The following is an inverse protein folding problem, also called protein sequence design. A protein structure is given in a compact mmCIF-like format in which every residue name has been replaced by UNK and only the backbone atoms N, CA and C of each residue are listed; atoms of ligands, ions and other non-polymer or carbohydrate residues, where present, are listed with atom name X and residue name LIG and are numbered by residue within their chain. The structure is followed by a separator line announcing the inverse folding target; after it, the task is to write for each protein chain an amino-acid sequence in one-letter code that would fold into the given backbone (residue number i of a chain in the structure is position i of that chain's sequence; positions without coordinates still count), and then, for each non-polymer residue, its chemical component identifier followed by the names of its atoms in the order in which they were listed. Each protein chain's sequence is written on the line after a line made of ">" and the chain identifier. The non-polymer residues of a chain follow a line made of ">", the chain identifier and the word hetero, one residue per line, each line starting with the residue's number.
data_IF_051919693166
#
_entry.id   IF_051919693166
#
_cell.length_a   1.000
_cell.length_b   1.000
_cell.length_c   1.000
_cell.angle_alpha   90.00
_cell.angle_beta   90.00
_cell.angle_gamma   90.00
#
_symmetry.space_group_name_H-M   'P 1'
#
loop_
_entity.id
_entity.type
_entity.pdbx_description
1 polymer ?
#
# COMPACT_ATOMS: atom_id res chain seq x y z
N UNK A 1 66.94 -4.19 47.45
CA UNK A 1 66.71 -3.04 47.41
C UNK A 1 65.75 -2.24 46.07
N UNK A 2 64.73 -3.52 46.12
CA UNK A 2 63.86 -2.69 45.18
C UNK A 2 62.97 -0.89 44.94
N UNK A 3 63.28 -0.35 43.44
CA UNK A 3 62.32 0.42 43.18
C UNK A 3 61.51 0.04 42.19
N UNK A 4 60.27 0.25 42.83
CA UNK A 4 59.05 -0.35 41.92
C UNK A 4 59.45 0.70 40.48
N UNK A 5 59.04 -0.22 39.33
CA UNK A 5 58.64 0.50 38.25
C UNK A 5 57.15 0.13 38.36
N UNK A 6 56.58 1.43 38.26
CA UNK A 6 54.45 1.61 38.03
C UNK A 6 54.80 1.67 36.79
N UNK A 7 54.05 0.58 36.01
CA UNK A 7 53.71 1.30 34.47
C UNK A 7 52.35 2.09 34.48
N UNK A 8 52.09 3.68 34.01
CA UNK A 8 51.50 4.00 33.84
C UNK A 8 50.06 3.72 33.08
N UNK A 9 48.67 3.02 33.72
CA UNK A 9 47.72 2.58 33.50
C UNK A 9 47.18 3.88 31.95
N UNK A 10 46.99 3.02 31.20
CA UNK A 10 46.55 4.12 29.83
C UNK A 10 45.23 3.92 30.37
N UNK A 11 44.51 5.58 30.22
CA UNK A 11 43.39 6.21 30.25
C UNK A 11 42.42 5.40 29.85
N UNK A 12 41.35 4.83 30.52
CA UNK A 12 40.06 4.18 29.82
C UNK A 12 39.28 4.98 28.51
N UNK A 13 39.49 4.07 27.52
CA UNK A 13 39.33 5.01 26.09
C UNK A 13 37.56 5.03 26.62
N UNK A 14 37.00 5.94 26.47
CA UNK A 14 35.79 6.03 26.39
C UNK A 14 35.24 6.02 25.04
N UNK A 15 34.83 4.78 24.92
CA UNK A 15 33.40 4.41 23.52
C UNK A 15 32.37 4.82 23.87
N UNK A 16 32.09 6.17 24.40
CA UNK A 16 31.47 7.49 24.05
C UNK A 16 31.31 8.09 22.73
N UNK A 17 32.48 8.28 22.33
CA UNK A 17 33.02 9.03 21.23
C UNK A 17 32.28 8.89 20.35
N UNK A 18 32.05 7.67 19.58
CA UNK A 18 31.45 7.31 18.62
C UNK A 18 29.86 7.03 18.56
N UNK A 19 29.15 7.36 19.92
CA UNK A 19 28.01 7.55 20.35
C UNK A 19 28.06 9.18 20.23
N UNK A 20 28.35 10.08 20.41
CA UNK A 20 28.32 11.11 20.66
C UNK A 20 28.06 12.07 19.04
N UNK A 21 28.99 11.34 18.20
CA UNK A 21 29.06 12.06 16.86
C UNK A 21 28.03 10.83 16.05
N UNK A 22 27.27 9.43 16.09
CA UNK A 22 26.35 8.88 15.77
C UNK A 22 25.19 10.09 15.90
N UNK A 23 24.87 10.33 17.19
CA UNK A 23 23.55 11.35 17.38
C UNK A 23 23.55 12.45 16.96
N UNK A 24 24.97 13.26 16.30
CA UNK A 24 24.81 14.19 16.06
C UNK A 24 24.05 13.76 14.63
N UNK A 25 25.02 13.36 14.00
CA UNK A 25 24.25 12.32 12.54
C UNK A 25 22.95 12.30 12.14
N UNK A 26 21.96 11.48 13.01
CA UNK A 26 20.98 11.11 13.08
C UNK A 26 20.00 12.22 13.37
N UNK A 27 20.42 13.45 13.68
CA UNK A 27 19.90 14.61 14.29
C UNK A 27 19.62 15.36 13.11
N UNK A 28 20.74 15.98 12.37
CA UNK A 28 21.04 15.97 11.26
C UNK A 28 19.81 15.42 9.74
N UNK A 29 20.13 14.22 9.77
CA UNK A 29 19.29 13.68 9.10
C UNK A 29 17.84 13.66 8.87
N UNK A 30 17.20 14.05 10.24
CA UNK A 30 16.28 14.03 10.87
C UNK A 30 15.40 15.62 10.50
N UNK A 31 16.18 16.47 10.79
CA UNK A 31 16.08 17.82 10.31
C UNK A 31 16.26 18.03 9.02
N UNK A 32 16.90 17.30 8.32
CA UNK A 32 17.03 17.74 6.58
C UNK A 32 15.66 16.96 5.80
N UNK A 33 15.16 15.88 6.25
CA UNK A 33 13.93 15.09 6.22
C UNK A 33 12.65 15.90 6.70
N UNK A 34 12.62 16.49 8.04
CA UNK A 34 11.73 16.98 7.91
C UNK A 34 11.77 18.68 7.47
N UNK A 35 12.91 19.32 6.89
CA UNK A 35 12.74 20.67 6.05
C UNK A 35 12.63 19.72 4.87
N UNK A 36 12.82 18.90 4.14
CA UNK A 36 12.18 18.35 2.80
C UNK A 36 11.21 18.54 3.28
N UNK A 37 10.29 17.85 4.25
CA UNK A 37 8.88 17.63 3.99
C UNK A 37 8.36 19.40 4.22
N UNK A 38 8.97 20.15 4.82
CA UNK A 38 8.11 21.08 5.04
C UNK A 38 8.53 22.21 3.49
N UNK A 39 9.70 22.40 2.81
CA UNK A 39 9.86 23.06 1.72
C UNK A 39 9.23 22.29 0.81
N UNK A 40 8.32 21.00 0.76
CA UNK A 40 7.73 20.77 -0.49
C UNK A 40 6.04 21.29 -0.44
N UNK A 41 5.75 22.18 0.56
CA UNK A 41 4.72 22.84 0.73
C UNK A 41 4.89 24.20 0.69
N UNK A 42 4.88 24.52 -0.56
CA UNK A 42 4.85 26.33 -0.78
C UNK A 42 3.47 26.01 -1.77
N UNK A 43 2.45 25.71 -1.59
CA UNK A 43 0.97 26.37 -2.19
C UNK A 43 1.27 27.94 -2.04
N UNK A 44 1.68 28.86 -2.61
CA UNK A 44 2.03 30.41 -2.64
C UNK A 44 0.34 30.94 -3.41
N UNK A 45 -0.45 32.04 -2.34
CA UNK A 45 -1.64 32.72 -2.80
C UNK A 45 -0.84 33.64 -3.93
N UNK A 46 -1.31 33.57 -5.33
CA UNK A 46 -0.69 34.34 -6.24
C UNK A 46 -1.81 34.55 -6.97
N UNK A 47 -2.63 36.19 -6.88
CA UNK A 47 -3.45 36.69 -7.89
C UNK A 47 -2.54 37.14 -8.91
N UNK A 48 -3.10 36.83 -9.73
CA UNK A 48 -2.82 37.48 -11.66
C UNK A 48 -2.59 36.35 -12.86
N UNK A 49 -3.86 36.27 -13.55
CA UNK A 49 -4.16 36.16 -15.18
C UNK A 49 -2.85 35.12 -16.11
N UNK A 50 -4.01 33.70 -16.77
CA UNK A 50 -3.17 33.43 -17.25
C UNK A 50 -2.75 31.97 -17.74
N UNK A 51 -3.75 31.03 -18.31
CA UNK A 51 -3.65 30.05 -18.88
C UNK A 51 -2.73 28.80 -18.60
N UNK A 52 -3.65 27.58 -18.44
CA UNK A 52 -3.75 26.30 -19.26
C UNK A 52 -2.59 25.29 -18.32
N UNK A 53 -3.24 24.46 -17.25
CA UNK A 53 -3.50 23.41 -17.57
C UNK A 53 -4.35 22.98 -15.77
N UNK A 54 -4.99 22.53 -16.18
CA UNK A 54 -6.38 22.25 -14.56
C UNK A 54 -5.30 20.86 -14.87
N UNK A 55 -4.42 20.19 -13.82
CA UNK A 55 -4.41 19.20 -12.96
C UNK A 55 -6.20 19.39 -11.97
N UNK A 56 -7.44 19.10 -12.67
CA UNK A 56 -8.10 18.92 -11.71
C UNK A 56 -7.55 18.14 -10.57
N UNK A 57 -7.72 19.05 -9.60
CA UNK A 57 -7.64 18.29 -7.86
C UNK A 57 -8.90 17.22 -7.87
N UNK A 58 -8.41 15.65 -8.18
CA UNK A 58 -9.90 15.25 -8.26
C UNK A 58 -10.16 14.98 -6.89
N UNK A 59 -11.53 15.13 -6.65
CA UNK A 59 -12.03 15.19 -5.23
C UNK A 59 -12.39 13.54 -4.92
N UNK A 60 -11.46 12.67 -4.85
CA UNK A 60 -11.38 11.72 -4.82
C UNK A 60 -12.42 11.23 -3.32
N UNK A 61 -12.92 12.17 -2.38
CA UNK A 61 -13.97 11.65 -1.66
C UNK A 61 -15.03 11.24 -1.98
N UNK A 62 -15.48 12.03 -3.46
CA UNK A 62 -16.37 11.31 -3.98
C UNK A 62 -16.63 10.02 -5.16
N UNK A 63 -15.08 9.46 -5.05
CA UNK A 63 -15.22 8.37 -5.65
C UNK A 63 -15.94 7.46 -5.56
N UNK A 64 -16.23 7.04 -6.60
CA UNK A 64 -17.72 5.68 -6.29
C UNK A 64 -16.93 4.46 -7.36
N UNK A 65 -17.59 3.41 -7.58
CA UNK A 65 -16.96 2.08 -8.27
C UNK A 65 -18.07 0.79 -7.52
N UNK A 66 -17.69 0.45 -9.04
CA UNK A 66 -18.62 -1.62 -8.83
C UNK A 66 -17.71 -2.28 -9.23
N UNK A 67 -17.80 -3.78 -8.33
CA UNK A 67 -16.94 -5.01 -8.41
C UNK A 67 -17.59 -6.03 -8.71
N UNK A 68 -17.21 -6.79 -10.18
CA UNK A 68 -18.09 -8.00 -10.29
C UNK A 68 -16.99 -8.69 -10.43
N UNK A 69 -17.11 -10.03 -9.89
CA UNK A 69 -16.14 -11.30 -9.78
C UNK A 69 -17.14 -12.43 -9.44
N UNK A 70 -16.60 -13.55 -10.67
CA UNK A 70 -17.69 -14.65 -10.76
C UNK A 70 -16.97 -15.66 -9.64
N UNK A 71 -17.98 -16.49 -9.26
CA UNK A 71 -17.05 -18.31 -8.60
C UNK A 71 -16.17 -18.28 -9.92
N UNK A 72 -15.28 -19.46 -9.34
CA UNK A 72 -13.79 -19.34 -10.43
C UNK A 72 -13.76 -20.65 -10.18
N UNK A 73 -12.42 -21.53 -10.85
CA UNK A 73 -11.85 -22.74 -10.65
C UNK A 73 -10.59 -22.20 -9.67
N UNK A 74 -10.08 -22.67 -8.75
CA UNK A 74 -8.71 -22.74 -7.84
C UNK A 74 -7.42 -22.16 -8.82
N UNK A 75 -6.88 -21.54 -8.68
CA UNK A 75 -5.40 -21.48 -9.29
C UNK A 75 -4.70 -20.19 -8.69
N UNK A 76 -3.51 -19.69 -9.56
CA UNK A 76 -2.63 -18.93 -9.42
C UNK A 76 -3.14 -17.16 -9.84
N UNK A 77 -4.37 -16.96 -10.22
CA UNK A 77 -5.07 -15.77 -11.04
C UNK A 77 -6.31 -16.01 -10.78
N UNK A 78 -6.52 -14.45 -10.24
CA UNK A 78 -7.89 -14.51 -10.34
C UNK A 78 -8.95 -13.66 -11.05
N UNK A 79 -9.91 -14.37 -11.53
CA UNK A 79 -10.45 -13.30 -12.76
C UNK A 79 -11.47 -12.25 -12.35
N UNK A 80 -11.55 -10.99 -12.83
CA UNK A 80 -12.29 -10.03 -12.37
C UNK A 80 -13.01 -9.68 -13.52
N UNK A 81 -14.64 -9.80 -13.64
CA UNK A 81 -15.26 -9.65 -15.26
C UNK A 81 -15.63 -8.47 -15.35
N UNK A 82 -15.81 -7.56 -14.36
CA UNK A 82 -15.39 -5.94 -14.55
C UNK A 82 -14.91 -5.24 -13.10
N UNK A 83 -14.64 -4.33 -12.82
CA UNK A 83 -14.32 -3.16 -12.74
C UNK A 83 -14.99 -1.51 -12.83
N UNK A 84 -15.69 -1.37 -12.75
CA UNK A 84 -16.21 0.00 -12.77
C UNK A 84 -15.75 1.23 -11.22
N UNK A 85 -14.99 2.53 -12.08
CA UNK A 85 -14.39 2.83 -11.25
C UNK A 85 -14.30 4.77 -11.79
N UNK A 86 -15.22 5.74 -10.82
CA UNK A 86 -14.79 6.84 -11.19
C UNK A 86 -13.63 7.81 -11.11
N UNK A 87 -12.65 6.86 -10.61
CA UNK A 87 -11.19 7.21 -10.38
C UNK A 87 -10.69 6.51 -10.38
N UNK A 88 -8.96 6.67 -11.21
CA UNK A 88 -8.09 5.72 -10.40
C UNK A 88 -7.90 4.38 -9.23
N UNK A 89 -8.16 3.61 -9.14
CA UNK A 89 -7.97 2.39 -7.44
C UNK A 89 -7.62 1.51 -7.75
N UNK A 90 -7.45 0.39 -6.90
CA UNK A 90 -6.54 -1.04 -6.76
C UNK A 90 -7.99 -2.08 -6.31
N UNK A 91 -7.86 -3.05 -7.07
CA UNK A 91 -8.73 -4.34 -6.28
C UNK A 91 -7.43 -5.22 -5.41
N UNK A 92 -7.76 -5.14 -4.13
CA UNK A 92 -6.91 -6.46 -3.44
C UNK A 92 -7.90 -7.98 -3.85
N UNK A 93 -7.28 -9.14 -3.52
CA UNK A 93 -7.95 -10.18 -3.12
C UNK A 93 -6.84 -11.01 -2.08
N UNK A 94 -8.04 -11.46 -0.56
CA UNK A 94 -8.01 -11.39 0.24
C UNK A 94 -8.57 -13.00 0.30
N UNK A 95 -7.83 -13.78 1.68
CA UNK A 95 -8.43 -14.97 2.11
C UNK A 95 -9.61 -14.75 3.37
N UNK A 96 -11.10 -15.16 2.75
CA UNK A 96 -11.98 -14.73 3.70
C UNK A 96 -11.63 -15.47 5.34
N UNK A 97 -11.84 -14.81 6.06
CA UNK A 97 -11.93 -15.20 7.85
C UNK A 97 -12.93 -15.18 8.62
N UNK A 98 -14.02 -15.79 8.12
CA UNK A 98 -15.33 -15.31 8.88
C UNK A 98 -16.21 -14.09 7.93
N UNK A 99 -16.37 -13.04 8.83
CA UNK A 99 -17.10 -11.95 8.49
C UNK A 99 -15.99 -10.97 7.96
N UNK A 100 -14.67 -10.82 7.88
CA UNK A 100 -14.06 -10.08 7.78
C UNK A 100 -12.58 -11.01 6.15
N UNK A 101 -12.27 -9.81 5.79
CA UNK A 101 -10.90 -9.94 4.90
C UNK A 101 -9.81 -10.25 5.57
N UNK A 102 -9.54 -11.05 5.43
CA UNK A 102 -8.18 -12.16 5.91
C UNK A 102 -6.94 -11.46 5.04
N UNK A 103 -5.75 -12.01 4.98
CA UNK A 103 -4.56 -11.75 4.23
C UNK A 103 -4.83 -11.68 2.98
N UNK A 104 -4.43 -10.11 2.59
CA UNK A 104 -4.22 -10.26 1.22
C UNK A 104 -3.23 -10.95 0.15
N UNK A 105 -3.66 -11.46 -0.25
CA UNK A 105 -2.85 -12.26 -1.50
C UNK A 105 -2.31 -11.66 -2.80
N UNK A 106 -3.25 -11.08 -3.20
CA UNK A 106 -3.19 -9.93 -4.82
C UNK A 106 -3.73 -8.75 -4.47
N UNK A 107 -3.38 -7.77 -5.72
CA UNK A 107 -3.42 -6.48 -5.67
C UNK A 107 -3.29 -6.49 -7.17
N UNK A 108 -3.63 -5.33 -7.68
CA UNK A 108 -3.89 -4.68 -9.10
C UNK A 108 -4.40 -3.14 -9.26
N UNK A 109 -3.81 -2.60 -9.68
CA UNK A 109 -4.06 -1.20 -10.16
C UNK A 109 -5.69 -1.33 -11.41
N UNK A 110 -6.14 -0.72 -11.60
CA UNK A 110 -7.48 -0.19 -12.26
C UNK A 110 -7.19 1.15 -12.58
N UNK A 111 -7.78 1.78 -14.23
CA UNK A 111 -7.67 2.93 -14.67
C UNK A 111 -9.05 3.45 -14.22
N UNK A 112 -9.37 4.63 -13.90
CA UNK A 112 -10.80 4.98 -14.43
C UNK A 112 -11.46 4.21 -15.83
N UNK A 113 -12.83 4.20 -15.71
CA UNK A 113 -13.75 3.54 -16.30
C UNK A 113 -13.85 2.21 -15.82
N UNK A 114 -14.71 1.45 -17.05
CA UNK A 114 -15.13 -0.27 -16.84
C UNK A 114 -13.91 -0.63 -17.75
N UNK A 115 -12.95 -1.69 -16.62
CA UNK A 115 -12.22 -2.30 -17.14
C UNK A 115 -12.15 -4.00 -16.37
N UNK A 116 -12.22 -4.95 -17.72
CA UNK A 116 -12.18 -6.30 -16.73
C UNK A 116 -10.51 -6.51 -16.30
N UNK A 117 -10.56 -7.19 -15.80
CA UNK A 117 -8.54 -8.01 -15.19
C UNK A 117 -8.48 -8.90 -14.77
N UNK A 118 -6.99 -9.23 -14.38
CA UNK A 118 -6.61 -10.62 -13.73
C UNK A 118 -5.93 -10.31 -13.12
N UNK A 119 -5.50 -10.52 -12.04
CA UNK A 119 -5.15 -10.16 -10.61
C UNK A 119 -4.25 -11.68 -10.32
N UNK A 120 -2.88 -12.00 -10.29
CA UNK A 120 -2.11 -12.54 -10.14
C UNK A 120 -1.88 -12.83 -8.40
N UNK A 121 -2.06 -13.87 -7.97
CA UNK A 121 -2.15 -13.98 -6.14
C UNK A 121 -0.87 -14.90 -6.26
N UNK A 122 -0.10 -14.45 -4.99
CA UNK A 122 1.03 -15.08 -4.19
C UNK A 122 0.71 -16.18 -3.83
N UNK A 123 -0.52 -16.59 -3.31
CA UNK A 123 -0.68 -17.88 -2.83
C UNK A 123 -1.97 -18.44 -4.24
N UNK A 124 -1.49 -19.79 -4.23
CA UNK A 124 -2.99 -20.09 -5.11
C UNK A 124 -3.97 -20.63 -4.40
N UNK A 125 -5.48 -20.26 -5.10
CA UNK A 125 -6.71 -20.47 -4.66
C UNK A 125 -6.89 -21.62 -4.30
N UNK A 126 -7.75 -22.32 -3.55
CA UNK A 126 -8.09 -23.53 -3.09
C UNK A 126 -9.58 -23.72 -3.10
N UNK A 127 -9.82 -24.97 -4.25
CA UNK A 127 -11.18 -25.41 -3.80
C UNK A 127 -11.70 -25.25 -2.24
N UNK A 128 -13.06 -25.11 -2.43
CA UNK A 128 -14.21 -24.79 -1.47
C UNK A 128 -13.72 -24.03 -0.45
N UNK A 129 -12.57 -22.87 -0.96
CA UNK A 129 -12.47 -21.85 -0.07
C UNK A 129 -13.38 -20.41 -0.70
N UNK A 130 -13.32 -19.55 0.04
CA UNK A 130 -14.11 -17.96 -0.17
C UNK A 130 -13.02 -17.12 -0.04
N UNK A 131 -12.96 -16.56 -1.02
CA UNK A 131 -11.97 -14.95 -1.12
C UNK A 131 -12.65 -13.73 -1.21
N UNK A 132 -12.30 -13.08 -0.68
CA UNK A 132 -13.09 -11.62 -0.63
C UNK A 132 -12.13 -10.58 -1.58
N UNK A 133 -12.55 -10.24 -2.55
CA UNK A 133 -12.26 -9.23 -3.48
C UNK A 133 -12.70 -8.24 -3.31
N UNK A 134 -11.62 -6.50 -2.90
CA UNK A 134 -12.05 -5.16 -2.26
C UNK A 134 -11.52 -3.97 -3.08
N UNK A 135 -12.41 -3.41 -3.67
CA UNK A 135 -12.14 -1.86 -4.32
C UNK A 135 -12.13 -0.91 -3.70
N UNK A 136 -10.97 -0.05 -4.25
CA UNK A 136 -10.03 1.16 -3.28
C UNK A 136 -10.46 1.79 -3.96
N UNK A 137 -10.52 3.36 -4.25
CA UNK A 137 -10.32 4.49 -4.93
C UNK A 137 -8.69 5.09 -4.39
N UNK A 138 -7.77 5.31 -5.62
CA UNK A 138 -6.49 5.82 -5.05
C UNK A 138 -6.63 6.92 -4.37
N UNK A 139 -5.65 7.55 -3.46
CA UNK A 139 -5.86 8.94 -3.20
C UNK A 139 -5.18 9.53 -4.04
N UNK A 140 -4.45 9.16 -5.12
CA UNK A 140 -3.51 10.01 -6.12
C UNK A 140 -2.18 9.50 -6.57
N UNK A 141 -1.51 8.57 -4.94
CA UNK A 141 -0.27 8.65 -4.77
C UNK A 141 0.41 7.43 -5.36
N UNK A 142 -0.85 6.83 -6.16
CA UNK A 142 -0.48 5.59 -7.22
C UNK A 142 -0.23 4.20 -6.29
N UNK A 143 -0.16 4.59 -5.44
CA UNK A 143 -0.06 2.97 -4.10
C UNK A 143 -0.82 2.72 -3.29
N UNK A 144 -1.00 1.45 -2.97
CA UNK A 144 -2.00 1.02 -2.18
C UNK A 144 -1.28 0.97 -0.50
N UNK A 145 -2.42 1.50 -0.51
CA UNK A 145 -2.26 2.02 1.21
C UNK A 145 -3.67 1.90 2.17
N UNK A 146 -4.04 1.05 2.24
CA UNK A 146 -5.57 0.76 2.84
C UNK A 146 -6.48 1.27 3.53
N UNK A 147 -5.71 2.13 4.66
CA UNK A 147 -5.59 3.21 5.37
C UNK A 147 -6.13 4.42 4.96
N UNK A 148 -5.43 4.89 4.03
CA UNK A 148 -5.47 6.44 3.26
C UNK A 148 -6.72 5.89 1.93
N UNK A 149 -6.80 4.96 1.27
CA UNK A 149 -7.00 4.63 0.31
C UNK A 149 -8.60 4.70 0.37
N UNK A 150 -9.67 4.92 -0.52
CA UNK A 150 -10.77 5.28 -0.18
C UNK A 150 -11.85 3.57 -0.03
N UNK A 151 -12.29 3.01 0.42
CA UNK A 151 -13.09 1.70 0.56
C UNK A 151 -14.07 2.07 -0.14
N UNK A 152 -14.45 1.40 -1.12
CA UNK A 152 -15.63 1.62 -2.47
C UNK A 152 -16.33 0.49 -2.17
N UNK A 153 -16.17 -0.99 -2.30
CA UNK A 153 -16.99 -2.34 -2.05
C UNK A 153 -16.08 -3.17 -1.55
N UNK A 154 -16.62 -4.44 -0.88
CA UNK A 154 -16.02 -5.69 -1.01
C UNK A 154 -17.35 -6.86 -2.05
N UNK A 155 -16.45 -7.46 -2.46
CA UNK A 155 -17.56 -8.54 -3.19
C UNK A 155 -16.75 -10.80 -2.38
N UNK A 156 -17.86 -11.23 -2.16
CA UNK A 156 -16.89 -12.39 -2.14
C UNK A 156 -17.26 -13.26 -3.18
N UNK A 157 -16.63 -14.67 -3.72
CA UNK A 157 -16.60 -15.49 -4.39
C UNK A 157 -15.86 -16.51 -3.93
N UNK A 158 -16.34 -17.96 -4.25
CA UNK A 158 -15.60 -19.01 -4.07
C UNK A 158 -15.14 -19.91 -5.08
N UNK A 159 -14.19 -20.66 -4.86
CA UNK A 159 -13.48 -21.26 -5.52
C UNK A 159 -14.20 -22.51 -5.22
N UNK A 160 -14.18 -23.39 -6.76
CA UNK A 160 -14.68 -24.46 -6.68
C UNK A 160 -14.42 -25.34 -8.28
N UNK A 161 -14.34 -26.86 -8.03
CA UNK A 161 -14.30 -27.46 -9.23
C UNK A 161 -15.21 -27.61 -9.91
N UNK A 162 -14.86 -27.85 -11.06
CA UNK A 162 -15.99 -28.02 -12.39
C UNK A 162 -16.92 -28.62 -12.06
N UNK A 163 -17.00 -29.71 -11.35
CA UNK A 163 -17.94 -30.57 -11.06
C UNK A 163 -18.98 -30.39 -10.60
N UNK A 164 -19.29 -29.21 -10.18
CA UNK A 164 -20.45 -28.75 -9.19
C UNK A 164 -21.82 -27.49 -9.73
N UNK A 165 -20.66 -26.98 -11.03
CA UNK A 165 -21.46 -26.15 -11.79
C UNK A 165 -22.51 -26.81 -12.89
N UNK A 166 -22.70 -28.27 -13.06
CA UNK A 166 -23.65 -29.35 -14.06
C UNK A 166 -24.90 -29.10 -13.37
N UNK A 167 -24.91 -28.86 -11.99
CA UNK A 167 -26.12 -29.25 -11.31
C UNK A 167 -27.03 -28.41 -10.56
N UNK A 168 -26.72 -26.99 -10.88
CA UNK A 168 -27.70 -25.55 -10.58
C UNK A 168 -28.65 -25.26 -11.91
#
# INVERSE_FOLDING_TARGET
>A
MDSFNTPNSPLRENNNTYYAWAIGTIIVLVLIFAGYRMYTKNSTDGNGNGYDQGESVQDFTKATGDLEVENQVPGDIVYISSVTLSHPGFVTVSVTRGMDAGKIIGTKSFPEGKNPGQIVVSEKTKEGQTYTATLYADDGDGVLDTTKDKFLIKKDFRTTQYLEYIKG
#
